data_IF_102274266290
#
_entry.id   IF_102274266290
#
_cell.length_a   1.000
_cell.length_b   1.000
_cell.length_c   1.000
_cell.angle_alpha   90.00
_cell.angle_beta   90.00
_cell.angle_gamma   90.00
#
_symmetry.space_group_name_H-M   'P 1'
#
loop_
_entity.id
_entity.type
_entity.pdbx_description
1 polymer ?
#
# COMPACT_ATOMS: atom_id res chain seq x y z
N UNK A 1 -0.82 1.73 -18.04
CA UNK A 1 0.79 0.63 -16.95
C UNK A 1 0.53 -0.62 -17.17
N UNK A 2 1.16 -0.75 -17.10
CA UNK A 2 1.80 -2.58 -17.44
C UNK A 2 1.29 -3.29 -16.53
N UNK A 3 0.17 -4.45 -16.90
CA UNK A 3 -0.39 -5.30 -15.71
C UNK A 3 0.74 -6.02 -14.34
N UNK A 4 1.71 -6.70 -15.38
CA UNK A 4 3.13 -6.84 -14.21
C UNK A 4 3.45 -5.71 -13.48
N UNK A 5 3.30 -4.31 -13.41
CA UNK A 5 3.95 -3.29 -12.88
C UNK A 5 3.07 -3.47 -11.50
N UNK A 6 1.69 -3.39 -11.86
CA UNK A 6 0.82 -3.42 -10.42
C UNK A 6 0.94 -4.78 -9.98
N UNK A 7 0.80 -5.65 -9.99
CA UNK A 7 0.88 -7.08 -9.24
C UNK A 7 2.77 -7.09 -8.68
N UNK A 8 3.47 -6.56 -9.03
CA UNK A 8 5.08 -6.46 -8.13
C UNK A 8 4.56 -5.07 -6.95
N UNK A 9 3.68 -4.15 -7.62
CA UNK A 9 3.65 -3.19 -6.45
C UNK A 9 2.91 -3.98 -5.20
N UNK A 10 2.10 -4.70 -5.57
CA UNK A 10 0.62 -5.21 -4.67
C UNK A 10 1.72 -6.56 -3.62
N UNK A 11 2.60 -6.93 -4.27
CA UNK A 11 3.38 -7.96 -3.33
C UNK A 11 4.62 -7.81 -2.59
N UNK A 12 4.78 -6.22 -3.29
CA UNK A 12 5.87 -5.53 -2.43
C UNK A 12 5.07 -5.21 -1.41
N UNK A 13 4.14 -4.35 -1.19
CA UNK A 13 2.87 -3.98 0.11
C UNK A 13 2.83 -4.98 0.87
N UNK A 14 2.55 -6.21 0.38
CA UNK A 14 1.59 -7.41 1.24
C UNK A 14 3.50 -7.96 1.86
N UNK A 15 4.31 -7.88 1.37
CA UNK A 15 5.74 -8.17 1.97
C UNK A 15 5.99 -7.34 2.89
N UNK A 16 6.12 -5.79 2.61
CA UNK A 16 6.02 -4.98 3.26
C UNK A 16 5.42 -4.93 5.27
N UNK A 17 4.25 -5.49 5.15
CA UNK A 17 3.11 -5.43 5.85
C UNK A 17 3.04 -7.24 6.84
N UNK A 18 2.63 -7.56 6.07
CA UNK A 18 2.71 -9.08 6.50
C UNK A 18 3.86 -9.84 7.17
N UNK A 19 3.99 -9.84 8.26
CA UNK A 19 4.57 -10.69 8.80
C UNK A 19 4.38 -12.58 8.75
N UNK A 20 4.62 -12.87 7.67
CA UNK A 20 4.61 -14.24 7.63
C UNK A 20 5.79 -15.55 7.49
N UNK A 21 5.81 -16.85 8.35
CA UNK A 21 6.44 -17.55 9.06
C UNK A 21 7.16 -18.50 7.44
N UNK A 22 7.16 -17.97 6.79
CA UNK A 22 7.34 -18.67 5.54
C UNK A 22 7.83 -18.12 4.13
N UNK A 23 8.05 -18.58 2.85
CA UNK A 23 7.89 -17.89 1.84
C UNK A 23 6.52 -17.22 1.28
N UNK A 24 7.22 -15.65 0.64
CA UNK A 24 5.64 -14.78 0.35
C UNK A 24 4.73 -15.57 -0.25
N UNK A 25 4.96 -16.64 -1.62
CA UNK A 25 4.48 -17.29 -2.14
C UNK A 25 3.72 -18.14 -1.46
N UNK A 26 3.48 -18.46 -0.72
CA UNK A 26 3.12 -19.89 0.03
C UNK A 26 1.87 -18.67 1.06
N UNK A 27 1.92 -17.49 1.36
CA UNK A 27 0.98 -16.48 1.53
C UNK A 27 -0.49 -16.86 0.60
N UNK A 28 -1.75 -17.33 1.49
CA UNK A 28 -2.92 -17.61 0.76
C UNK A 28 -2.96 -16.41 -0.58
N UNK A 29 -3.49 -15.31 0.43
CA UNK A 29 -3.38 -14.16 -0.82
C UNK A 29 -2.48 -13.79 -2.02
N UNK A 30 -0.99 -14.14 -1.43
CA UNK A 30 -0.33 -13.75 -2.61
C UNK A 30 -0.68 -15.15 -3.84
N UNK A 31 -1.26 -16.13 -3.40
CA UNK A 31 -1.21 -17.26 -4.59
C UNK A 31 -2.50 -17.15 -4.87
N UNK A 32 -3.27 -16.64 -4.56
CA UNK A 32 -5.29 -15.86 -4.86
C UNK A 32 -4.77 -14.84 -5.99
N UNK A 33 -3.95 -14.00 -5.61
CA UNK A 33 -3.61 -13.03 -7.11
C UNK A 33 -2.77 -13.64 -7.34
N UNK A 34 -2.16 -14.69 -7.72
CA UNK A 34 -1.25 -15.03 -8.65
C UNK A 34 -1.84 -15.80 -10.05
N UNK A 35 -3.15 -16.86 -9.06
CA UNK A 35 -3.73 -17.38 -9.76
C UNK A 35 -4.70 -17.02 -10.69
N UNK A 36 -5.45 -15.64 -10.25
CA UNK A 36 -6.53 -15.00 -11.08
C UNK A 36 -5.76 -14.47 -12.18
N UNK A 37 -4.73 -13.75 -11.36
CA UNK A 37 -3.63 -12.97 -12.93
C UNK A 37 -2.78 -13.83 -14.05
N UNK A 38 -2.82 -14.89 -14.02
CA UNK A 38 -2.25 -15.96 -14.46
C UNK A 38 -4.04 -16.84 -15.46
N UNK A 39 -5.10 -16.77 -14.65
CA UNK A 39 -6.21 -16.79 -15.05
C UNK A 39 -6.58 -16.03 -16.70
N UNK A 40 -6.84 -14.93 -15.94
CA UNK A 40 -7.23 -13.38 -16.84
C UNK A 40 -6.24 -13.16 -17.94
N UNK A 41 -5.03 -13.93 -18.07
CA UNK A 41 -3.90 -13.55 -19.05
C UNK A 41 -4.01 -14.51 -20.48
N UNK A 42 -4.94 -15.31 -20.23
CA UNK A 42 -4.96 -16.13 -21.95
C UNK A 42 -6.67 -16.24 -22.26
N UNK A 43 -7.24 -15.63 -21.82
CA UNK A 43 -8.63 -15.82 -21.94
C UNK A 43 -8.93 -14.89 -22.68
N UNK A 44 -9.90 -15.39 -24.13
CA UNK A 44 -10.85 -15.00 -25.10
C UNK A 44 -11.57 -13.19 -24.86
N UNK A 45 -12.12 -12.80 -25.71
CA UNK A 45 -12.69 -11.58 -25.53
C UNK A 45 -13.84 -11.32 -24.81
N UNK A 46 -14.77 -12.82 -25.08
CA UNK A 46 -16.08 -12.70 -24.25
C UNK A 46 -16.15 -12.61 -22.36
N UNK A 47 -14.64 -12.66 -21.61
CA UNK A 47 -13.94 -12.22 -20.58
C UNK A 47 -13.37 -11.26 -20.11
N UNK A 48 -12.90 -10.10 -20.85
CA UNK A 48 -12.86 -8.85 -21.02
C UNK A 48 -13.38 -8.16 -19.71
N UNK A 49 -14.65 -8.24 -19.49
CA UNK A 49 -15.50 -7.08 -18.01
C UNK A 49 -14.61 -7.94 -17.09
N UNK A 50 -14.56 -9.27 -16.78
CA UNK A 50 -13.90 -10.00 -16.17
C UNK A 50 -12.86 -9.59 -15.36
N UNK A 51 -11.93 -9.34 -16.56
CA UNK A 51 -10.47 -8.85 -16.88
C UNK A 51 -10.01 -7.32 -16.12
N UNK A 52 -11.37 -6.60 -16.74
CA UNK A 52 -11.17 -5.37 -16.24
C UNK A 52 -11.42 -4.91 -14.89
N UNK A 53 -12.59 -5.50 -14.22
CA UNK A 53 -13.26 -5.87 -12.64
C UNK A 53 -11.88 -5.95 -12.16
N UNK A 54 -10.93 -7.54 -12.53
CA UNK A 54 -9.93 -7.83 -11.45
C UNK A 54 -8.96 -6.61 -11.48
N UNK A 55 -8.91 -5.54 -12.43
CA UNK A 55 -7.97 -4.90 -12.70
C UNK A 55 -8.11 -3.42 -11.58
N UNK A 56 -9.45 -2.90 -11.54
CA UNK A 56 -9.92 -1.89 -10.67
C UNK A 56 -10.13 -2.92 -9.63
N UNK A 57 -10.18 -4.38 -8.87
CA UNK A 57 -9.94 -4.51 -7.86
C UNK A 57 -8.47 -4.28 -7.19
N UNK A 58 -7.69 -4.77 -8.12
CA UNK A 58 -6.08 -4.51 -7.46
C UNK A 58 -5.79 -3.21 -7.63
N UNK A 59 -6.46 -2.66 -8.04
CA UNK A 59 -5.75 -1.17 -8.36
C UNK A 59 -6.29 -0.49 -6.98
N UNK A 60 -8.42 -0.88 -6.69
CA UNK A 60 -8.64 -0.56 -5.43
C UNK A 60 -7.70 -0.78 -4.04
N UNK A 61 -7.10 -2.12 -4.10
CA UNK A 61 -6.43 -2.28 -3.18
C UNK A 61 -5.18 -2.04 -2.67
N UNK A 62 -4.46 -1.61 -3.59
CA UNK A 62 -3.43 -0.98 -3.59
C UNK A 62 -3.35 0.44 -3.40
N UNK A 63 -4.58 1.52 -3.85
CA UNK A 63 -5.03 2.50 -3.64
C UNK A 63 -5.62 2.81 -1.65
N UNK A 64 -6.24 1.52 -1.35
CA UNK A 64 -6.58 1.34 0.10
C UNK A 64 -5.23 1.09 0.73
N UNK A 65 -4.43 0.08 0.43
CA UNK A 65 -2.99 0.15 0.95
C UNK A 65 -2.55 1.41 1.46
N UNK A 66 -1.99 1.99 0.42
CA UNK A 66 -1.06 3.03 0.29
C UNK A 66 -1.90 4.46 0.96
N UNK A 67 -3.04 4.20 0.87
CA UNK A 67 -3.64 5.39 1.93
C UNK A 67 -3.79 5.02 3.54
N UNK A 68 -3.81 3.14 4.25
CA UNK A 68 -3.40 3.06 5.38
C UNK A 68 -2.01 3.45 5.77
N UNK A 69 -0.79 3.80 4.97
CA UNK A 69 0.65 3.99 5.07
C UNK A 69 0.74 5.00 5.14
N UNK A 70 -0.11 6.31 4.46
CA UNK A 70 -0.14 7.62 4.72
C UNK A 70 -0.80 7.80 6.19
N UNK A 71 -2.06 7.33 6.21
CA UNK A 71 -2.77 7.40 7.54
C UNK A 71 -2.09 6.87 8.82
N UNK A 72 -1.44 5.68 8.76
CA UNK A 72 -0.33 5.43 9.95
C UNK A 72 0.53 6.54 10.08
N UNK A 73 1.45 7.66 9.05
CA UNK A 73 2.56 8.11 9.00
C UNK A 73 1.48 9.35 9.71
N UNK A 74 0.77 10.01 9.27
CA UNK A 74 -0.15 11.09 9.41
C UNK A 74 -0.38 11.02 11.17
N UNK A 75 -1.01 9.82 11.65
CA UNK A 75 -1.07 9.37 13.42
C UNK A 75 -0.19 9.58 13.68
N UNK A 76 1.45 8.94 13.24
CA UNK A 76 2.71 9.42 13.91
C UNK A 76 2.66 10.90 14.01
N UNK A 77 2.76 11.59 13.15
CA UNK A 77 3.29 13.02 12.98
C UNK A 77 2.20 13.90 13.96
N UNK A 78 0.90 13.85 13.82
CA UNK A 78 -0.35 14.78 14.37
C UNK A 78 -0.96 13.87 15.64
N UNK A 79 -0.87 12.63 15.94
CA UNK A 79 -1.74 12.12 17.34
C UNK A 79 -1.29 12.65 18.13
N UNK A 80 -2.23 13.20 19.32
CA UNK A 80 -1.70 13.49 20.36
C UNK A 80 -1.12 12.81 21.50
N UNK A 81 0.06 13.28 21.13
CA UNK A 81 1.08 12.51 22.39
C UNK A 81 1.66 13.64 22.59
N UNK A 82 2.40 14.17 23.61
CA UNK A 82 3.17 14.93 24.56
C UNK A 82 4.39 15.35 23.49
N UNK A 83 4.62 16.13 22.83
CA UNK A 83 5.66 16.87 21.69
C UNK A 83 6.88 17.76 22.26
N UNK A 84 7.50 18.01 22.30
CA UNK A 84 8.50 19.20 22.66
C UNK A 84 8.44 20.44 22.08
N UNK A 85 8.49 21.56 22.91
CA UNK A 85 7.91 23.04 22.25
C UNK A 85 9.03 23.58 20.59
N UNK A 86 9.92 22.41 20.71
CA UNK A 86 10.56 22.46 19.10
C UNK A 86 9.87 21.62 18.08
N UNK A 87 9.14 20.69 18.60
CA UNK A 87 8.54 19.92 17.30
C UNK A 87 7.21 20.42 17.15
N UNK A 88 6.38 21.01 18.23
CA UNK A 88 4.98 21.93 17.92
C UNK A 88 5.53 23.25 17.34
N UNK A 89 6.23 23.57 17.31
CA UNK A 89 6.57 25.03 16.73
C UNK A 89 6.97 24.65 15.49
N UNK A 90 8.11 23.60 15.02
CA UNK A 90 8.03 23.04 13.70
C UNK A 90 6.44 22.63 13.20
N UNK A 91 5.45 21.78 13.98
CA UNK A 91 4.47 21.29 12.73
C UNK A 91 3.35 22.80 12.69
N UNK A 92 3.17 23.86 13.02
CA UNK A 92 2.63 25.09 13.12
C UNK A 92 3.93 26.00 11.89
N UNK A 93 5.05 25.50 11.60
CA UNK A 93 5.76 26.28 10.64
C UNK A 93 6.44 27.61 11.07
N UNK A 94 6.57 27.17 12.95
CA UNK A 94 7.66 28.09 13.55
C UNK A 94 8.88 27.42 13.85
N UNK A 95 9.98 28.70 14.26
CA UNK A 95 11.17 28.31 15.02
C UNK A 95 11.53 28.10 16.17
N UNK A 96 12.42 27.59 16.57
CA UNK A 96 12.63 28.14 18.47
C UNK A 96 13.82 29.68 18.25
N UNK A 97 13.58 30.68 18.78
CA UNK A 97 15.09 31.41 18.92
C UNK A 97 15.72 30.65 19.10
N UNK A 98 17.38 31.04 18.47
CA UNK A 98 18.54 30.70 18.91
C UNK A 98 19.33 31.33 20.06
N UNK A 99 18.95 30.78 21.37
CA UNK A 99 19.91 31.40 22.60
C UNK A 99 20.92 31.36 22.24
N UNK A 100 21.54 32.84 22.12
CA UNK A 100 23.32 32.93 22.39
C UNK A 100 23.77 32.94 23.83
#
# INVERSE_FOLDING_TARGET
MSNIGLLRSLIKHIRNNTSFPGKLIDHPFVKYILFRFRYYQYTTEQKCSAKHESMQLVETYNSLLKNIENHKKLVQEYKCKQKSTAEAARLVGLELPKTN
#
